data_IF_656664034456
#
_entry.id   IF_656664034456
#
_cell.length_a   1.000
_cell.length_b   1.000
_cell.length_c   1.000
_cell.angle_alpha   90.00
_cell.angle_beta   90.00
_cell.angle_gamma   90.00
#
_symmetry.space_group_name_H-M   'P 1'
#
loop_
_entity.id
_entity.type
_entity.pdbx_description
1 polymer ?
#
# COMPACT_ATOMS: atom_id res chain seq x y z
N UNK A 1 -30.40 21.95 -9.79
CA UNK A 1 -29.70 21.93 -11.55
C UNK A 1 -28.88 20.64 -11.10
N UNK A 2 -28.03 19.67 -12.39
CA UNK A 2 -27.27 19.24 -11.81
C UNK A 2 -26.40 19.71 -13.32
N UNK A 3 -25.21 19.92 -13.04
CA UNK A 3 -24.17 19.70 -14.25
C UNK A 3 -23.98 18.47 -14.94
N UNK A 4 -24.07 18.55 -16.20
CA UNK A 4 -23.95 17.80 -17.14
C UNK A 4 -22.38 17.29 -16.94
N UNK A 5 -22.38 16.04 -17.06
CA UNK A 5 -20.56 15.66 -16.65
C UNK A 5 -20.22 14.75 -18.49
N UNK A 6 -19.71 15.73 -19.51
CA UNK A 6 -19.02 14.96 -20.36
C UNK A 6 -18.04 13.59 -19.71
N UNK A 7 -17.91 12.72 -20.45
CA UNK A 7 -17.61 11.58 -20.15
C UNK A 7 -15.90 12.05 -20.99
N UNK A 8 -14.92 11.89 -20.15
CA UNK A 8 -13.35 12.03 -20.59
C UNK A 8 -12.19 12.26 -19.82
N UNK A 9 -12.09 11.00 -19.56
CA UNK A 9 -10.25 11.01 -19.05
C UNK A 9 -10.19 11.10 -17.60
N UNK A 10 -11.08 10.67 -16.64
CA UNK A 10 -10.57 10.74 -14.84
C UNK A 10 -9.47 9.72 -14.87
N UNK A 11 -8.81 8.96 -15.42
CA UNK A 11 -7.44 7.92 -14.98
C UNK A 11 -6.74 8.33 -15.41
N UNK A 12 -5.62 10.01 -16.07
CA UNK A 12 -4.57 9.68 -16.65
C UNK A 12 -3.80 10.37 -15.86
N UNK A 13 -3.81 10.65 -14.21
CA UNK A 13 -3.02 11.10 -13.57
C UNK A 13 -2.38 9.60 -13.29
N UNK A 14 -2.58 8.37 -12.92
CA UNK A 14 -2.25 7.27 -11.99
C UNK A 14 -1.30 6.49 -12.72
N UNK A 15 -1.15 6.41 -14.58
CA UNK A 15 -0.50 5.87 -15.07
C UNK A 15 1.08 5.82 -15.16
N UNK A 16 2.20 6.79 -14.80
CA UNK A 16 3.68 7.00 -14.33
C UNK A 16 3.60 7.47 -13.50
N UNK A 17 3.46 7.19 -12.08
CA UNK A 17 4.28 7.40 -10.57
C UNK A 17 5.66 6.55 -10.67
N UNK A 18 6.77 7.73 -10.88
CA UNK A 18 8.14 7.64 -10.95
C UNK A 18 7.75 8.81 -10.20
N UNK A 19 8.53 8.96 -8.95
CA UNK A 19 9.52 9.80 -8.14
C UNK A 19 10.66 10.07 -9.01
N UNK A 20 10.74 11.63 -9.50
CA UNK A 20 11.84 12.29 -9.82
C UNK A 20 12.33 13.39 -9.21
N UNK A 21 13.59 13.63 -8.30
CA UNK A 21 14.13 13.98 -7.55
C UNK A 21 14.44 15.75 -8.72
N UNK A 22 14.07 16.86 -8.19
CA UNK A 22 14.22 17.84 -9.03
C UNK A 22 15.56 18.33 -8.04
N UNK A 23 15.42 18.54 -7.20
CA UNK A 23 16.48 19.10 -5.70
C UNK A 23 16.20 18.67 -4.34
N UNK A 24 17.39 18.82 -3.66
CA UNK A 24 17.05 18.43 -2.25
C UNK A 24 15.86 19.05 -1.17
N UNK A 25 15.13 19.83 -1.88
CA UNK A 25 13.64 20.61 -1.80
C UNK A 25 12.58 20.12 -2.51
N UNK A 26 12.59 19.41 -3.80
CA UNK A 26 11.61 19.68 -4.49
C UNK A 26 11.59 18.24 -5.34
N UNK A 27 10.03 17.29 -5.69
CA UNK A 27 10.72 15.88 -6.04
C UNK A 27 8.99 16.06 -6.96
N UNK A 28 9.30 15.34 -7.94
CA UNK A 28 8.02 15.33 -9.28
C UNK A 28 7.41 13.70 -9.00
N UNK A 29 6.12 13.67 -8.63
CA UNK A 29 5.28 12.48 -8.39
C UNK A 29 4.06 12.51 -9.58
N UNK A 30 4.32 11.53 -11.28
CA UNK A 30 3.02 11.42 -11.17
C UNK A 30 2.82 12.52 -12.02
N UNK A 31 3.17 13.50 -12.46
CA UNK A 31 2.98 15.35 -12.58
C UNK A 31 2.67 15.72 -11.73
N UNK A 32 2.72 15.94 -10.23
CA UNK A 32 2.63 17.05 -9.40
C UNK A 32 3.99 16.81 -8.64
N UNK A 33 4.13 18.12 -8.24
CA UNK A 33 5.59 19.03 -7.70
C UNK A 33 5.11 18.98 -6.19
N UNK A 34 5.95 18.47 -5.77
CA UNK A 34 6.20 18.50 -4.25
C UNK A 34 6.99 19.52 -3.96
N UNK A 35 6.71 20.29 -3.05
CA UNK A 35 8.25 21.32 -2.65
C UNK A 35 8.10 21.38 -1.35
N UNK A 36 9.12 21.00 -0.38
CA UNK A 36 9.30 21.46 1.12
C UNK A 36 9.71 22.90 0.89
N UNK A 37 9.60 23.43 2.42
CA UNK A 37 9.77 24.97 3.29
C UNK A 37 10.28 24.89 4.42
N UNK A 38 10.83 25.14 5.07
CA UNK A 38 11.46 25.89 6.24
C UNK A 38 10.60 26.50 7.01
N UNK A 39 9.44 27.49 6.55
CA UNK A 39 8.72 28.22 7.32
C UNK A 39 7.15 27.88 5.97
N UNK A 40 6.09 28.07 7.25
CA UNK A 40 4.56 27.80 6.88
C UNK A 40 4.92 28.87 5.33
N UNK A 41 4.10 27.95 4.66
CA UNK A 41 3.93 28.42 2.94
C UNK A 41 2.24 28.24 3.13
N UNK A 42 1.93 29.18 1.82
CA UNK A 42 0.50 29.44 1.76
C UNK A 42 -0.12 27.99 1.45
N UNK A 43 -1.54 28.55 1.74
CA UNK A 43 -2.37 26.65 1.42
C UNK A 43 -2.78 26.81 0.37
N UNK A 44 -2.69 25.38 0.11
CA UNK A 44 -2.74 24.17 0.54
C UNK A 44 -1.45 23.76 1.28
N UNK A 45 -1.52 23.19 2.39
CA UNK A 45 0.22 22.26 2.67
C UNK A 45 -0.23 21.68 3.91
N UNK A 46 1.10 20.64 3.87
CA UNK A 46 0.89 20.17 5.07
C UNK A 46 2.38 20.08 6.11
N UNK A 47 2.39 19.46 7.06
CA UNK A 47 3.42 19.93 8.19
C UNK A 47 4.19 18.28 8.84
N UNK A 48 5.23 18.26 8.68
CA UNK A 48 6.01 17.11 8.95
C UNK A 48 6.03 17.06 10.99
N UNK A 49 6.52 16.15 11.75
CA UNK A 49 6.97 16.23 12.76
C UNK A 49 8.20 16.87 13.18
N UNK A 50 9.01 17.49 11.78
CA UNK A 50 10.44 17.98 12.15
C UNK A 50 10.63 19.31 12.04
N UNK A 51 8.94 20.23 11.69
CA UNK A 51 8.59 21.31 11.50
C UNK A 51 8.79 22.03 10.00
N UNK A 52 8.78 20.87 8.84
CA UNK A 52 9.25 21.41 7.77
C UNK A 52 7.87 21.50 6.97
N UNK A 53 7.27 22.57 6.12
CA UNK A 53 6.23 22.22 5.68
C UNK A 53 5.85 22.08 3.96
N UNK A 54 5.07 21.74 3.31
CA UNK A 54 5.54 20.57 2.17
C UNK A 54 3.49 20.85 1.39
N UNK A 55 4.06 21.46 0.26
CA UNK A 55 3.11 22.20 -0.86
C UNK A 55 2.98 21.20 -2.12
N UNK A 56 2.12 20.56 -2.38
CA UNK A 56 1.59 19.98 -3.81
C UNK A 56 1.13 20.77 -4.92
N UNK A 57 2.52 20.81 -6.26
CA UNK A 57 1.14 21.67 -7.58
C UNK A 57 1.12 21.06 -7.95
N UNK A 58 0.86 21.28 -9.85
CA UNK A 58 0.79 20.89 -10.89
C UNK A 58 2.75 20.98 -11.41
N UNK A 59 3.00 19.53 -11.95
CA UNK A 59 4.74 19.77 -12.59
C UNK A 59 4.49 20.61 -13.49
N UNK A 60 6.12 21.60 -13.58
CA UNK A 60 5.64 22.44 -14.86
C UNK A 60 6.37 22.08 -16.04
N UNK A 61 5.83 22.28 -17.21
CA UNK A 61 6.00 22.18 -18.43
C UNK A 61 6.83 23.00 -19.10
N UNK A 62 8.17 22.63 -19.68
CA UNK A 62 8.94 21.82 -19.74
C UNK A 62 9.00 20.85 -18.50
N UNK A 63 8.97 19.68 -18.38
CA UNK A 63 9.35 18.82 -16.85
C UNK A 63 11.38 19.69 -16.62
N UNK A 64 11.49 20.02 -15.16
CA UNK A 64 12.48 20.13 -14.71
C UNK A 64 13.13 18.69 -15.11
N UNK A 65 14.89 19.06 -14.91
CA UNK A 65 15.98 17.68 -14.79
C UNK A 65 16.19 17.17 -13.67
N UNK A 66 15.63 16.06 -13.93
CA UNK A 66 15.33 15.19 -12.51
C UNK A 66 16.92 14.38 -12.17
N UNK A 67 17.04 13.97 -11.01
CA UNK A 67 18.05 12.44 -10.73
C UNK A 67 17.10 11.48 -10.29
N UNK A 68 18.24 10.44 -9.88
CA UNK A 68 17.75 9.13 -9.48
C UNK A 68 18.59 9.55 -7.89
N UNK A 69 17.41 8.92 -7.14
CA UNK A 69 17.79 8.82 -5.55
C UNK A 69 18.82 8.19 -5.37
N UNK A 70 20.00 8.45 -4.53
CA UNK A 70 21.04 7.92 -4.22
C UNK A 70 21.25 6.83 -3.49
N UNK A 71 22.43 5.60 -3.43
CA UNK A 71 22.73 4.69 -3.61
C UNK A 71 23.27 3.73 -2.55
N UNK A 72 23.77 4.96 -1.07
CA UNK A 72 24.62 4.78 -0.44
C UNK A 72 23.59 4.69 1.33
N UNK A 73 22.25 4.17 0.89
CA UNK A 73 21.41 4.30 2.22
C UNK A 73 21.43 3.39 3.14
N UNK A 74 21.08 3.18 4.53
CA UNK A 74 21.00 2.61 5.25
C UNK A 74 19.48 2.14 5.20
N UNK A 75 18.70 1.88 4.25
CA UNK A 75 17.22 2.15 4.36
C UNK A 75 16.64 1.23 4.64
N UNK A 76 17.34 -0.24 5.02
CA UNK A 76 16.21 -1.36 5.05
C UNK A 76 15.82 -1.50 6.29
N UNK A 77 16.62 -1.45 7.55
CA UNK A 77 16.49 -1.87 8.54
C UNK A 77 15.41 -1.08 9.51
N UNK A 78 15.33 0.73 8.96
CA UNK A 78 14.92 1.63 9.58
C UNK A 78 12.81 1.80 8.89
N UNK A 79 13.40 1.26 7.22
CA UNK A 79 11.95 2.03 6.61
C UNK A 79 10.73 0.63 6.63
N UNK A 80 11.12 -0.73 6.80
CA UNK A 80 10.51 -1.18 7.47
C UNK A 80 9.96 -1.39 8.27
N UNK A 81 10.28 -0.93 9.60
CA UNK A 81 10.06 -0.60 10.85
C UNK A 81 8.45 -0.10 10.77
N UNK A 82 8.91 1.64 10.08
CA UNK A 82 7.81 2.09 9.82
C UNK A 82 6.60 2.05 8.86
N UNK A 83 7.03 1.24 8.09
CA UNK A 83 5.88 0.32 7.14
C UNK A 83 5.15 -0.42 8.25
N UNK A 84 5.73 -1.51 9.05
CA UNK A 84 5.15 -2.46 9.91
C UNK A 84 4.20 -1.34 11.47
N UNK A 85 5.01 -0.86 11.40
CA UNK A 85 4.62 0.05 12.88
C UNK A 85 3.12 1.26 12.12
N UNK A 86 3.08 1.53 10.87
CA UNK A 86 2.31 2.07 10.35
C UNK A 86 0.86 1.05 9.68
N UNK A 87 1.11 -0.24 9.78
CA UNK A 87 0.49 -1.18 9.97
C UNK A 87 -0.61 -2.02 10.81
N UNK A 88 0.34 -1.78 11.60
CA UNK A 88 0.20 -1.58 13.39
C UNK A 88 -0.54 -0.44 14.00
N UNK A 89 -0.46 0.80 13.32
CA UNK A 89 -1.51 1.45 14.06
C UNK A 89 -3.15 1.44 12.88
N UNK A 90 -2.90 1.14 11.41
CA UNK A 90 -3.98 0.68 11.17
C UNK A 90 -4.76 -0.18 11.48
N UNK A 91 -3.98 -1.07 11.93
CA UNK A 91 -4.76 -2.23 12.80
C UNK A 91 -5.67 -2.15 13.81
N UNK A 92 -5.73 -1.01 14.43
CA UNK A 92 -6.19 -0.87 15.78
C UNK A 92 -7.43 -0.04 15.27
N UNK A 93 -7.97 -0.15 13.86
CA UNK A 93 -9.34 0.62 13.79
C UNK A 93 -9.94 -1.13 13.77
N UNK A 94 -10.85 -1.05 13.81
CA UNK A 94 -11.97 -2.23 14.08
C UNK A 94 -13.26 -2.01 13.53
N UNK A 95 -13.42 -2.85 12.86
CA UNK A 95 -15.24 -3.18 12.31
C UNK A 95 -16.01 -4.78 13.28
N UNK A 96 -17.19 -4.29 12.78
CA UNK A 96 -17.83 -5.93 13.33
C UNK A 96 -17.98 -6.95 12.38
N UNK A 97 -17.69 -6.73 11.19
CA UNK A 97 -17.57 -7.45 10.09
C UNK A 97 -16.53 -7.20 8.75
N UNK A 98 -16.27 -7.94 8.15
CA UNK A 98 -15.24 -7.78 6.89
C UNK A 98 -16.20 -6.77 6.01
N UNK A 99 -16.02 -5.98 5.52
CA UNK A 99 -16.30 -4.84 4.15
C UNK A 99 -15.11 -4.04 4.24
N UNK A 100 -15.66 -3.02 2.88
CA UNK A 100 -14.70 -2.32 2.57
C UNK A 100 -14.89 -0.95 3.61
N UNK A 101 -13.54 0.43 2.62
CA UNK A 101 -14.09 1.38 4.07
C UNK A 101 -15.45 2.25 4.02
N UNK A 102 -15.83 2.01 2.84
CA UNK A 102 -17.40 2.60 2.28
C UNK A 102 -18.69 1.58 3.58
N UNK A 103 -17.91 0.42 3.65
CA UNK A 103 -18.91 -0.67 4.18
C UNK A 103 -19.41 -1.56 3.59
N UNK A 104 -19.49 -1.53 1.91
CA UNK A 104 -19.47 -2.22 1.15
C UNK A 104 -18.72 -3.58 1.27
N UNK A 105 -18.53 -4.34 0.08
CA UNK A 105 -17.96 -5.41 0.08
C UNK A 105 -15.98 -5.07 -0.15
N UNK A 106 -15.16 -5.88 0.31
CA UNK A 106 -13.87 -5.58 0.41
C UNK A 106 -13.92 -6.18 -1.65
N UNK A 107 -13.40 -5.56 -2.41
CA UNK A 107 -13.27 -5.93 -3.72
C UNK A 107 -11.84 -6.17 -3.89
N UNK A 108 -11.17 -6.97 -2.77
CA UNK A 108 -9.74 -7.78 -3.45
C UNK A 108 -10.14 -9.06 -3.67
N UNK A 109 -9.47 -9.07 -5.03
CA UNK A 109 -9.43 -10.68 -5.60
C UNK A 109 -8.90 -11.81 -5.03
N UNK A 110 -7.87 -11.47 -3.75
CA UNK A 110 -7.48 -12.88 -2.76
C UNK A 110 -8.08 -13.53 -2.22
N UNK A 111 -9.41 -12.30 -1.33
CA UNK A 111 -10.52 -13.08 -1.15
C UNK A 111 -11.27 -14.24 -1.28
N UNK A 112 -11.36 -14.33 -2.25
CA UNK A 112 -12.03 -14.98 -3.02
C UNK A 112 -11.57 -16.39 -3.67
N UNK A 113 -12.05 -17.93 -3.62
CA UNK A 113 -11.60 -18.80 -3.92
C UNK A 113 -11.86 -19.12 -5.38
N UNK A 114 -12.44 -18.62 -6.55
CA UNK A 114 -13.04 -18.30 -7.49
C UNK A 114 -12.55 -17.28 -8.54
N UNK A 115 -11.62 -17.19 -9.42
CA UNK A 115 -11.66 -15.98 -10.13
C UNK A 115 -12.85 -15.09 -10.13
N UNK A 116 -12.90 -13.61 -10.14
CA UNK A 116 -13.64 -12.75 -10.81
C UNK A 116 -14.73 -12.95 -11.18
N UNK A 117 -15.88 -12.55 -10.97
CA UNK A 117 -17.19 -12.67 -11.91
C UNK A 117 -18.64 -13.03 -11.23
N UNK A 118 -18.66 -13.27 -9.80
CA UNK A 118 -19.92 -13.16 -9.36
C UNK A 118 -19.56 -12.80 -7.96
N UNK A 119 -20.51 -11.38 -7.75
CA UNK A 119 -20.34 -10.44 -6.16
C UNK A 119 -20.64 -10.60 -5.23
N UNK A 120 -21.29 -11.98 -5.19
CA UNK A 120 -21.72 -12.96 -4.16
C UNK A 120 -20.71 -13.43 -3.08
N UNK A 121 -19.48 -13.60 -3.92
CA UNK A 121 -18.03 -14.08 -3.74
C UNK A 121 -17.61 -13.15 -2.44
N UNK A 122 -17.70 -11.73 -2.68
CA UNK A 122 -17.28 -10.87 -1.39
C UNK A 122 -18.23 -10.48 -0.71
N UNK A 123 -19.27 -11.38 -0.47
CA UNK A 123 -19.85 -11.52 0.94
C UNK A 123 -19.06 -11.78 2.12
N UNK A 124 -19.73 -11.17 3.14
CA UNK A 124 -18.96 -11.13 4.81
C UNK A 124 -18.69 -12.69 4.65
N UNK A 125 -19.92 -13.59 4.78
CA UNK A 125 -20.17 -14.48 5.17
C UNK A 125 -19.28 -15.88 4.71
N UNK A 126 -19.10 -15.46 3.33
CA UNK A 126 -18.65 -16.75 2.31
C UNK A 126 -16.90 -15.60 2.58
N UNK A 127 -16.75 -14.64 2.70
CA UNK A 127 -15.34 -14.46 2.89
C UNK A 127 -14.70 -14.89 4.26
N UNK A 128 -15.35 -14.62 5.32
CA UNK A 128 -15.54 -15.30 6.75
C UNK A 128 -15.22 -16.98 6.09
N UNK A 129 -15.94 -17.83 5.79
CA UNK A 129 -15.61 -19.15 5.39
C UNK A 129 -14.52 -19.35 5.18
N UNK A 130 -14.11 -18.69 4.00
CA UNK A 130 -12.62 -18.78 3.28
C UNK A 130 -11.83 -19.09 4.04
N UNK A 131 -11.65 -17.95 5.01
CA UNK A 131 -10.88 -17.73 6.28
C UNK A 131 -10.61 -18.57 6.93
N UNK A 132 -11.85 -19.23 7.87
CA UNK A 132 -11.65 -20.31 8.58
C UNK A 132 -11.63 -21.36 7.97
N UNK A 133 -12.12 -21.75 6.56
CA UNK A 133 -11.19 -23.10 6.11
C UNK A 133 -9.72 -22.96 6.27
N UNK A 134 -8.95 -22.20 5.89
CA UNK A 134 -7.48 -22.22 6.08
C UNK A 134 -7.06 -21.86 7.17
N UNK A 135 -7.89 -22.12 8.98
CA UNK A 135 -7.87 -22.02 10.07
C UNK A 135 -7.39 -20.82 10.55
N UNK A 136 -7.58 -19.73 9.91
CA UNK A 136 -7.54 -18.04 9.80
C UNK A 136 -8.61 -17.78 11.27
N UNK A 137 -8.50 -17.29 12.21
CA UNK A 137 -9.54 -16.58 12.87
C UNK A 137 -10.07 -15.67 12.96
N UNK A 138 -11.43 -15.50 12.91
CA UNK A 138 -11.99 -14.35 12.43
C UNK A 138 -13.06 -13.92 14.02
N UNK A 139 -12.18 -13.42 14.66
CA UNK A 139 -13.01 -13.26 15.97
C UNK A 139 -12.68 -11.51 16.21
N UNK A 140 -11.96 -10.89 15.61
CA UNK A 140 -11.63 -9.72 15.18
C UNK A 140 -11.28 -9.18 14.06
N UNK A 141 -11.87 -8.54 13.04
CA UNK A 141 -11.63 -7.18 12.02
C UNK A 141 -10.96 -6.50 12.36
N UNK A 142 -9.66 -6.23 11.69
CA UNK A 142 -8.81 -5.10 11.89
C UNK A 142 -8.94 -4.27 10.29
N UNK A 143 -8.63 -2.82 10.20
CA UNK A 143 -8.75 -1.88 9.44
C UNK A 143 -7.22 -2.26 8.26
N UNK A 144 -7.11 -2.70 6.86
CA UNK A 144 -6.07 -3.10 6.67
C UNK A 144 -6.14 -2.40 5.06
N UNK A 145 -4.85 -2.11 4.94
CA UNK A 145 -4.42 -1.55 3.29
C UNK A 145 -4.50 -2.27 1.88
N UNK A 146 -4.45 -3.80 2.69
CA UNK A 146 -4.28 -4.91 1.74
C UNK A 146 -3.61 -4.18 0.76
N UNK A 147 -2.49 -3.23 0.27
CA UNK A 147 -1.69 -3.70 -0.89
C UNK A 147 -0.65 -3.12 -0.36
N UNK A 148 0.44 -4.45 0.25
CA UNK A 148 1.65 -4.52 1.01
C UNK A 148 2.76 -4.59 -0.33
N UNK A 149 3.13 -3.99 -1.10
CA UNK A 149 3.96 -3.95 -1.60
C UNK A 149 5.13 -2.50 -2.28
N UNK A 150 6.26 -2.74 -2.53
CA UNK A 150 7.01 -1.17 -2.22
C UNK A 150 6.10 0.21 -3.30
N UNK A 151 5.91 -0.16 -4.14
CA UNK A 151 5.30 1.02 -4.82
C UNK A 151 3.99 1.37 -3.80
N UNK A 152 3.42 0.98 -3.14
CA UNK A 152 2.37 1.60 -1.73
C UNK A 152 3.13 3.08 -0.92
N UNK A 153 4.51 2.55 -1.01
CA UNK A 153 4.82 3.36 0.15
C UNK A 153 5.84 4.62 -0.18
N UNK A 154 5.76 6.06 0.18
CA UNK A 154 6.67 7.09 0.03
C UNK A 154 7.26 6.48 1.66
N UNK A 155 8.57 7.07 1.53
CA UNK A 155 9.73 6.93 2.42
C UNK A 155 10.87 7.57 2.09
N UNK A 156 11.30 8.34 2.99
CA UNK A 156 11.97 9.44 3.12
C UNK A 156 13.16 9.14 4.31
N UNK A 157 14.50 8.90 4.13
CA UNK A 157 15.70 8.50 4.82
C UNK A 157 15.46 9.10 6.21
N UNK A 158 15.18 10.04 6.59
CA UNK A 158 15.42 11.74 7.45
C UNK A 158 14.51 11.32 8.21
N UNK A 159 13.10 11.31 7.54
CA UNK A 159 11.86 11.08 8.19
C UNK A 159 10.95 10.30 8.54
N UNK A 160 10.99 9.13 7.64
CA UNK A 160 10.98 7.97 7.69
C UNK A 160 9.40 7.93 7.16
N UNK A 161 8.32 7.01 7.04
CA UNK A 161 7.35 6.94 6.40
C UNK A 161 6.46 8.48 6.01
N UNK A 162 6.73 8.81 4.81
CA UNK A 162 6.16 10.16 4.32
C UNK A 162 4.81 9.18 4.10
N UNK A 163 4.14 8.54 3.65
CA UNK A 163 2.92 8.30 2.74
C UNK A 163 2.56 6.72 2.50
N UNK A 164 1.50 6.21 2.58
CA UNK A 164 0.74 5.25 2.17
C UNK A 164 -0.33 5.75 0.84
N UNK A 165 0.15 4.92 -0.29
CA UNK A 165 -1.03 4.93 -1.49
C UNK A 165 -1.61 3.65 -1.68
N UNK A 166 -2.70 3.41 -2.85
CA UNK A 166 -3.07 2.49 -3.40
C UNK A 166 -4.11 2.21 -2.02
N UNK A 167 -5.08 2.82 -1.37
CA UNK A 167 -6.49 2.67 -0.27
C UNK A 167 -7.06 1.89 -1.58
N UNK A 168 -7.64 2.11 -2.53
CA UNK A 168 -8.65 1.23 -3.13
C UNK A 168 -9.20 -0.21 -2.91
N UNK A 169 -8.23 -1.05 -2.76
CA UNK A 169 -9.29 -2.56 -1.83
C UNK A 169 -8.44 -2.13 -0.32
N UNK A 170 -8.39 -1.13 0.47
CA UNK A 170 -8.19 -0.86 1.53
C UNK A 170 -9.94 -1.42 2.36
N UNK A 171 -9.81 -2.09 3.68
CA UNK A 171 -10.72 -2.55 4.47
C UNK A 171 -10.91 -3.48 5.33
N UNK A 172 -11.91 -3.83 6.14
CA UNK A 172 -11.97 -4.51 7.44
C UNK A 172 -11.68 -6.04 6.97
N UNK A 173 -10.92 -6.52 7.43
CA UNK A 173 -10.32 -8.27 7.05
C UNK A 173 -9.44 -8.58 9.05
N UNK A 174 -9.85 -9.90 8.70
CA UNK A 174 -9.29 -10.80 10.29
C UNK A 174 -8.03 -10.15 10.52
N UNK A 175 -7.18 -9.91 11.08
CA UNK A 175 -6.07 -9.87 11.90
C UNK A 175 -4.53 -10.14 11.08
N UNK A 176 -4.94 -11.40 11.67
CA UNK A 176 -3.59 -12.55 10.13
C UNK A 176 -3.64 -12.15 9.00
N UNK A 177 -4.94 -11.78 8.43
CA UNK A 177 -4.84 -11.12 6.93
C UNK A 177 -3.91 -10.53 6.67
N UNK A 178 -3.84 -9.29 7.44
CA UNK A 178 -2.46 -8.37 7.15
C UNK A 178 -1.42 -8.60 7.01
N UNK A 179 -0.23 -9.64 7.62
CA UNK A 179 0.85 -10.03 7.24
C UNK A 179 0.06 -11.00 6.22
N UNK A 180 -0.07 -11.92 5.91
CA UNK A 180 -0.61 -13.08 4.72
C UNK A 180 -0.45 -12.46 3.52
N UNK A 181 -1.07 -11.43 3.74
CA UNK A 181 -0.62 -10.40 2.66
C UNK A 181 0.54 -9.81 1.54
N UNK A 182 1.48 -9.88 2.35
CA UNK A 182 2.54 -9.81 2.02
C UNK A 182 3.61 -10.37 1.05
N UNK A 183 2.60 -12.06 1.04
CA UNK A 183 3.05 -12.75 0.26
C UNK A 183 2.36 -13.13 -0.81
N UNK A 184 0.93 -12.61 -0.33
CA UNK A 184 -0.21 -12.64 -1.61
C UNK A 184 0.22 -11.92 -2.68
N UNK A 185 0.51 -10.40 -2.46
CA UNK A 185 0.48 -9.67 -3.25
C UNK A 185 1.64 -8.59 -3.53
N UNK A 186 3.14 -9.53 -2.97
CA UNK A 186 4.12 -8.18 -2.92
C UNK A 186 4.74 -7.85 -4.05
N UNK A 187 4.47 -7.75 -5.04
CA UNK A 187 4.62 -7.29 -6.61
C UNK A 187 3.79 -7.07 -7.88
N UNK A 188 2.70 -7.75 -7.56
CA UNK A 188 1.70 -7.64 -8.82
C UNK A 188 2.06 -6.42 -9.51
N UNK A 189 1.21 -5.30 -8.80
CA UNK A 189 1.34 -3.96 -9.52
C UNK A 189 2.61 -3.15 -9.09
N UNK A 190 3.55 -4.03 -8.66
CA UNK A 190 4.78 -3.36 -8.59
C UNK A 190 5.94 -3.41 -9.66
N UNK A 191 5.44 -4.41 -10.01
CA UNK A 191 6.15 -5.46 -11.09
C UNK A 191 7.28 -4.78 -11.86
N UNK A 192 6.37 -3.62 -12.43
CA UNK A 192 7.01 -3.11 -13.47
C UNK A 192 8.14 -1.65 -12.92
N UNK A 193 7.72 -1.59 -11.57
CA UNK A 193 8.99 -0.41 -11.01
C UNK A 193 9.80 -1.15 -10.59
N UNK A 194 9.43 -2.37 -9.72
CA UNK A 194 10.91 -3.14 -9.70
C UNK A 194 12.07 -3.83 -10.66
N UNK A 195 11.59 -3.95 -11.77
CA UNK A 195 12.20 -4.14 -12.91
C UNK A 195 12.64 -3.08 -13.48
N UNK A 196 12.83 -1.56 -13.58
CA UNK A 196 12.68 -0.88 -14.04
C UNK A 196 14.06 -0.11 -13.26
N UNK A 197 13.93 -0.40 -12.10
CA UNK A 197 15.13 -0.17 -10.74
C UNK A 197 16.25 -1.16 -10.81
N UNK A 198 15.71 -2.03 -11.55
CA UNK A 198 16.56 -3.26 -11.61
C UNK A 198 16.83 -3.93 -10.38
N UNK A 199 15.92 -4.13 -9.76
CA UNK A 199 15.87 -5.34 -7.72
C UNK A 199 15.96 -6.49 -8.74
N UNK A 200 16.98 -7.22 -8.26
CA UNK A 200 17.20 -8.18 -8.12
C UNK A 200 16.28 -9.22 -7.35
N UNK A 201 16.41 -10.87 -7.72
CA UNK A 201 15.81 -11.57 -6.47
C UNK A 201 16.25 -11.23 -5.21
N UNK A 202 17.49 -11.33 -4.88
CA UNK A 202 18.30 -10.68 -4.22
C UNK A 202 17.14 -9.74 -2.93
N UNK A 203 17.20 -8.87 -3.56
CA UNK A 203 16.28 -7.63 -3.24
C UNK A 203 14.44 -7.86 -3.01
N UNK A 204 13.99 -8.29 -3.54
CA UNK A 204 12.79 -8.75 -3.37
C UNK A 204 12.67 -9.83 -2.09
N UNK A 205 13.36 -10.94 -2.35
CA UNK A 205 13.59 -11.38 -1.25
C UNK A 205 14.03 -10.84 0.49
N UNK A 206 14.77 -9.88 0.28
CA UNK A 206 15.39 -9.30 1.77
C UNK A 206 13.76 -8.45 1.88
N UNK A 207 13.23 -7.60 1.02
CA UNK A 207 11.81 -6.59 1.25
C UNK A 207 11.23 -7.82 1.87
N UNK A 208 10.64 -9.02 1.45
CA UNK A 208 9.68 -9.78 1.85
C UNK A 208 10.27 -10.38 3.45
N UNK A 209 11.22 -10.50 3.52
CA UNK A 209 12.01 -10.45 4.83
C UNK A 209 11.68 -10.06 5.76
N UNK A 210 11.94 -8.94 5.71
CA UNK A 210 12.40 -7.10 6.13
C UNK A 210 10.99 -6.97 7.23
N UNK A 211 10.03 -7.07 5.98
CA UNK A 211 8.55 -6.90 6.31
C UNK A 211 7.73 -7.62 7.35
N UNK A 212 8.19 -9.15 6.66
CA UNK A 212 7.73 -10.00 7.34
C UNK A 212 7.96 -10.24 8.82
N UNK A 213 9.53 -10.28 9.44
CA UNK A 213 10.07 -10.08 10.30
C UNK A 213 9.62 -8.78 11.54
N UNK A 214 9.37 -7.58 10.89
CA UNK A 214 8.83 -6.93 11.63
C UNK A 214 7.27 -6.91 11.79
N UNK A 215 6.39 -7.38 11.10
CA UNK A 215 5.17 -7.84 11.84
C UNK A 215 4.85 -9.10 12.01
N UNK A 216 6.18 -10.13 12.13
CA UNK A 216 6.16 -10.64 13.39
C UNK A 216 6.27 -10.79 14.74
N UNK A 217 7.02 -9.00 14.79
CA UNK A 217 7.84 -8.94 15.83
C UNK A 217 6.17 -8.14 16.80
N UNK A 218 5.35 -7.66 15.27
CA UNK A 218 3.99 -7.02 16.13
C UNK A 218 3.01 -7.63 16.02
N UNK A 219 3.32 -9.04 16.46
CA UNK A 219 1.80 -10.63 16.71
C UNK A 219 1.32 -10.35 15.49
N UNK A 220 1.65 -10.17 14.13
CA UNK A 220 0.73 -10.85 13.05
C UNK A 220 0.96 -12.14 13.17
N UNK A 221 0.46 -13.09 13.42
CA UNK A 221 0.59 -14.46 12.22
C UNK A 221 0.20 -14.52 10.68
N UNK A 222 1.08 -15.99 10.23
CA UNK A 222 0.51 -15.60 8.76
C UNK A 222 -0.02 -17.34 8.33
N UNK A 223 -0.75 -17.13 7.32
CA UNK A 223 -1.38 -18.20 6.98
C UNK A 223 -0.96 -18.24 5.05
N UNK A 224 -0.16 -17.38 4.90
CA UNK A 224 0.19 -18.24 3.13
C UNK A 224 0.22 -19.70 2.77
N UNK A 225 0.97 -20.48 3.35
CA UNK A 225 0.93 -21.63 2.85
C UNK A 225 -0.34 -22.38 2.85
N UNK A 226 -0.43 -22.19 3.81
CA UNK A 226 -2.48 -22.94 3.60
C UNK A 226 -3.53 -22.06 2.81
N UNK A 227 -3.30 -20.59 2.61
CA UNK A 227 -3.85 -20.10 1.84
C UNK A 227 -3.89 -20.49 0.46
N UNK A 228 -2.52 -20.85 -0.45
CA UNK A 228 -2.14 -21.14 -1.20
C UNK A 228 -2.75 -22.56 -1.60
N UNK A 229 -2.51 -23.71 -1.00
CA UNK A 229 -2.98 -24.95 -0.93
C UNK A 229 -4.64 -25.00 -1.12
N UNK A 230 -4.98 -24.23 0.06
CA UNK A 230 -6.80 -24.13 -0.54
C UNK A 230 -7.12 -23.47 -1.56
N UNK A 231 -6.53 -22.22 -1.96
CA UNK A 231 -6.44 -21.87 -3.59
C UNK A 231 -6.57 -22.59 -5.03
N UNK A 232 -5.55 -23.46 -4.27
CA UNK A 232 -5.01 -25.09 -5.27
C UNK A 232 -5.95 -25.86 -5.37
N UNK A 233 -7.02 -25.96 -4.30
CA UNK A 233 -7.73 -26.79 -4.03
C UNK A 233 -7.18 -28.16 -3.31
N UNK A 234 -5.99 -28.41 -2.53
CA UNK A 234 -4.81 -29.13 -2.25
C UNK A 234 -5.62 -29.02 -0.73
N UNK A 235 -5.90 -27.97 -0.14
CA UNK A 235 -6.60 -28.07 1.43
C UNK A 235 -8.36 -28.55 1.50
N UNK A 236 -8.84 -29.34 2.05
CA UNK A 236 -10.02 -29.35 2.00
C UNK A 236 -10.80 -29.35 3.34
#
# INVERSE_FOLDING_TARGET
MPFNHPDGDKHRWFRNMEIEEVDNTSWILGGALISRYDSKPPQPYWEDDQGFYYTMTEAPDPKPITQRVSDSCPITDFTRNYIAEAYLQLSKWHNDRICGVDGGNVAHHWLAREAQGQDSSYNHEVIVKNFEDIGMYCSEFVFAHNHMMPLSFMVDEKQGLLGIFMWDEAGFVPKDWVRTMTRSNAFTESSAVVHHYGWTEGDKDEWCFFIETALIEKGFREFWDKYVRWRAGLLN
#
